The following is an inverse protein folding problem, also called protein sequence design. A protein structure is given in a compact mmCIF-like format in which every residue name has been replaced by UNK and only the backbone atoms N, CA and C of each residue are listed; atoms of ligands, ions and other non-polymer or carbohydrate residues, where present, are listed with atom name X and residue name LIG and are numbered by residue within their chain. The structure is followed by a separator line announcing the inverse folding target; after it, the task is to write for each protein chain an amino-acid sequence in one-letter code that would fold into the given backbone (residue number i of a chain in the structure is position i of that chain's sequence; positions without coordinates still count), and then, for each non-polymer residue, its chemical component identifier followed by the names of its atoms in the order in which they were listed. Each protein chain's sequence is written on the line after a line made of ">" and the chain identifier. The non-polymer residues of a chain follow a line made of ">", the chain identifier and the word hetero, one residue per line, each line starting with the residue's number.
data_IF_708868031320
#
_entry.id   IF_708868031320
#
_cell.length_a   1.000
_cell.length_b   1.000
_cell.length_c   1.000
_cell.angle_alpha   90.00
_cell.angle_beta   90.00
_cell.angle_gamma   90.00
#
_symmetry.space_group_name_H-M   'P 1'
#
loop_
_entity.id
_entity.type
_entity.pdbx_description
1 polymer ?
#
# COMPACT_ATOMS: atom_id res chain seq x y z
N UNK A 1 15.05 -42.17 -10.10
CA UNK A 1 15.33 -41.85 -11.81
C UNK A 1 14.86 -41.63 -12.55
N UNK A 2 15.04 -39.99 -12.57
CA UNK A 2 14.18 -39.10 -13.53
C UNK A 2 14.62 -37.61 -13.34
N UNK A 3 15.55 -37.05 -13.40
CA UNK A 3 16.12 -35.92 -13.49
C UNK A 3 17.43 -35.62 -13.85
N UNK A 4 17.63 -35.66 -15.48
CA UNK A 4 19.01 -35.43 -16.17
C UNK A 4 18.75 -34.97 -17.64
N UNK A 5 17.35 -34.59 -18.18
CA UNK A 5 17.08 -33.93 -19.66
C UNK A 5 16.62 -32.48 -19.57
N UNK A 6 16.86 -31.70 -18.86
CA UNK A 6 16.38 -30.58 -19.32
C UNK A 6 17.22 -29.06 -19.08
N UNK A 7 18.42 -29.53 -19.25
CA UNK A 7 19.73 -28.62 -19.40
C UNK A 7 20.31 -28.25 -20.74
N UNK A 8 20.00 -28.86 -21.80
CA UNK A 8 20.31 -28.91 -22.82
C UNK A 8 19.44 -27.64 -23.70
N UNK A 9 18.33 -28.26 -23.84
CA UNK A 9 16.87 -27.26 -24.21
C UNK A 9 16.83 -26.01 -23.84
N UNK A 10 17.33 -25.53 -22.70
CA UNK A 10 16.99 -24.06 -21.95
C UNK A 10 18.11 -23.37 -22.51
N UNK A 11 19.17 -23.75 -22.97
CA UNK A 11 20.61 -23.06 -23.46
C UNK A 11 20.32 -22.57 -24.84
N UNK A 12 19.93 -23.38 -25.59
CA UNK A 12 19.62 -23.38 -26.91
C UNK A 12 18.84 -23.03 -27.00
N UNK A 13 16.98 -22.79 -26.56
CA UNK A 13 16.34 -21.27 -26.83
C UNK A 13 16.57 -20.20 -26.72
N UNK A 14 17.79 -19.89 -25.39
CA UNK A 14 18.07 -18.53 -24.72
C UNK A 14 19.26 -18.37 -26.17
N UNK A 15 20.08 -18.84 -27.15
CA UNK A 15 20.50 -18.61 -28.43
C UNK A 15 19.83 -18.29 -29.58
N UNK A 16 18.74 -19.27 -29.84
CA UNK A 16 17.87 -18.85 -30.31
C UNK A 16 17.11 -17.58 -30.13
N UNK A 17 17.11 -16.86 -29.10
CA UNK A 17 16.74 -15.91 -28.87
C UNK A 17 17.57 -14.49 -29.05
N UNK A 18 18.59 -14.63 -29.06
CA UNK A 18 20.31 -14.10 -29.34
C UNK A 18 19.99 -13.47 -31.21
N UNK A 19 20.04 -14.90 -31.50
CA UNK A 19 19.74 -14.86 -33.00
C UNK A 19 18.76 -14.60 -33.74
N UNK A 20 17.82 -13.94 -33.30
CA UNK A 20 16.64 -13.41 -33.81
C UNK A 20 16.39 -11.96 -34.04
N UNK A 21 16.62 -11.41 -35.12
CA UNK A 21 16.18 -10.20 -35.30
C UNK A 21 14.94 -10.00 -34.60
N UNK A 22 14.93 -8.41 -34.25
CA UNK A 22 13.80 -8.30 -33.20
C UNK A 22 12.46 -7.64 -34.56
N UNK A 23 12.84 -7.09 -35.78
CA UNK A 23 11.78 -6.59 -36.75
C UNK A 23 11.06 -7.89 -37.42
N UNK A 24 12.18 -8.57 -38.02
CA UNK A 24 11.52 -9.71 -38.49
C UNK A 24 10.75 -11.06 -38.13
N UNK A 25 11.60 -11.08 -36.51
CA UNK A 25 11.34 -12.40 -36.07
C UNK A 25 11.73 -13.18 -36.99
N UNK A 26 12.52 -13.49 -37.76
CA UNK A 26 13.71 -14.15 -38.03
C UNK A 26 14.81 -14.37 -37.33
N UNK A 27 15.81 -15.71 -38.05
CA UNK A 27 17.05 -15.14 -37.77
C UNK A 27 17.48 -14.65 -38.49
N UNK A 28 18.86 -13.64 -37.90
CA UNK A 28 19.50 -12.64 -38.59
C UNK A 28 20.37 -12.88 -40.16
N UNK A 29 19.75 -12.39 -41.11
CA UNK A 29 20.13 -12.42 -42.39
C UNK A 29 20.88 -10.97 -42.80
N UNK A 30 22.01 -11.47 -43.00
CA UNK A 30 23.36 -10.58 -43.32
C UNK A 30 23.09 -9.39 -42.11
N UNK A 31 23.47 -9.54 -40.71
CA UNK A 31 22.98 -8.60 -39.42
C UNK A 31 23.93 -7.38 -39.54
N UNK A 32 23.54 -5.95 -39.28
CA UNK A 32 24.03 -4.78 -38.95
C UNK A 32 24.02 -4.37 -37.87
N UNK A 33 25.03 -4.10 -38.00
CA UNK A 33 24.86 -3.07 -36.12
C UNK A 33 24.93 -1.23 -36.24
N UNK A 34 23.82 -0.84 -35.38
CA UNK A 34 23.76 0.06 -35.01
C UNK A 34 24.79 1.22 -34.32
N UNK A 35 24.67 2.33 -34.21
CA UNK A 35 25.91 3.05 -33.20
C UNK A 35 25.10 3.07 -32.18
N UNK A 36 24.18 2.23 -31.61
CA UNK A 36 23.57 2.58 -30.54
C UNK A 36 23.24 0.93 -30.07
N UNK A 37 24.65 -0.03 -30.66
CA UNK A 37 24.82 -1.93 -30.69
C UNK A 37 23.55 -2.32 -30.67
N UNK A 38 22.85 -2.06 -31.09
CA UNK A 38 21.51 -3.27 -31.82
C UNK A 38 22.12 -3.67 -33.21
N UNK A 39 21.37 -4.93 -33.48
CA UNK A 39 21.85 -5.52 -34.59
C UNK A 39 20.46 -6.10 -34.75
N UNK A 40 19.98 -5.44 -36.74
CA UNK A 40 19.27 -5.98 -37.14
C UNK A 40 19.17 -6.42 -38.82
N UNK A 41 18.88 -7.57 -39.56
CA UNK A 41 19.10 -7.64 -40.61
C UNK A 41 19.13 -6.37 -41.66
N UNK A 42 19.82 -6.18 -42.34
CA UNK A 42 19.87 -5.64 -43.42
C UNK A 42 18.79 -4.62 -44.17
N UNK A 43 17.86 -5.97 -45.01
CA UNK A 43 16.49 -5.53 -45.37
C UNK A 43 15.47 -4.95 -44.63
N UNK A 44 15.80 -5.43 -43.36
CA UNK A 44 14.83 -4.72 -42.03
C UNK A 44 15.45 -3.36 -42.30
N UNK A 45 16.33 -3.30 -42.05
CA UNK A 45 17.17 -1.39 -41.72
C UNK A 45 16.74 -1.18 -43.14
N UNK A 46 16.76 -1.71 -44.38
CA UNK A 46 16.11 -1.39 -45.73
C UNK A 46 14.58 -0.85 -45.10
N UNK A 47 13.70 -1.56 -44.73
CA UNK A 47 12.72 -0.85 -44.17
C UNK A 47 11.83 -0.07 -43.23
N UNK A 48 12.61 0.33 -42.49
CA UNK A 48 12.70 1.05 -41.39
C UNK A 48 12.11 2.41 -41.91
N UNK A 49 11.17 3.28 -41.68
CA UNK A 49 10.83 4.74 -42.07
C UNK A 49 12.24 5.44 -41.23
N UNK A 50 12.58 6.54 -42.40
CA UNK A 50 13.44 7.59 -42.66
C UNK A 50 13.03 9.19 -42.14
N UNK A 51 13.51 9.50 -41.12
CA UNK A 51 13.30 10.97 -40.75
C UNK A 51 14.40 11.81 -41.53
N UNK A 52 13.80 12.62 -42.58
CA UNK A 52 14.39 13.65 -43.02
C UNK A 52 14.92 15.36 -42.10
N UNK A 53 16.73 15.17 -41.40
CA UNK A 53 16.65 16.87 -40.83
C UNK A 53 18.07 16.98 -41.40
N UNK A 54 17.42 18.10 -42.24
CA UNK A 54 18.54 19.26 -42.89
C UNK A 54 19.42 18.35 -44.02
N UNK A 55 18.88 17.38 -44.58
CA UNK A 55 19.50 16.87 -45.83
C UNK A 55 20.05 15.96 -45.63
N UNK A 56 20.29 15.32 -44.55
CA UNK A 56 20.45 14.17 -43.88
C UNK A 56 19.33 13.19 -43.51
N UNK A 57 19.54 11.36 -44.09
CA UNK A 57 18.82 10.84 -43.34
C UNK A 57 18.69 10.22 -41.80
N UNK A 58 17.77 9.70 -41.23
CA UNK A 58 18.23 9.26 -39.87
C UNK A 58 17.16 7.95 -39.65
N UNK A 59 17.74 6.87 -39.25
CA UNK A 59 16.84 5.79 -38.89
C UNK A 59 16.67 5.54 -37.21
N UNK A 60 15.76 5.59 -36.63
CA UNK A 60 14.96 5.21 -35.14
C UNK A 60 15.77 3.94 -34.91
N UNK A 61 16.25 3.33 -34.28
CA UNK A 61 16.24 2.04 -33.83
C UNK A 61 15.47 1.36 -33.40
N UNK A 62 14.52 0.81 -33.88
CA UNK A 62 13.12 -0.14 -32.49
C UNK A 62 13.50 -0.47 -31.43
N UNK A 63 14.79 -1.24 -30.96
CA UNK A 63 15.22 -1.61 -29.29
C UNK A 63 15.03 -0.30 -28.46
N UNK A 64 15.73 0.97 -28.40
CA UNK A 64 16.40 1.39 -27.65
C UNK A 64 15.83 2.87 -28.31
N UNK A 65 15.38 3.53 -29.56
CA UNK A 65 14.98 4.65 -30.08
C UNK A 65 16.13 5.58 -30.68
N UNK A 66 17.23 5.06 -30.47
CA UNK A 66 18.48 6.36 -31.16
C UNK A 66 18.72 6.49 -32.01
N UNK A 67 18.46 7.49 -32.49
CA UNK A 67 18.93 8.06 -34.07
C UNK A 67 20.25 7.65 -34.74
N UNK A 68 20.13 6.94 -35.66
CA UNK A 68 21.21 6.62 -36.01
C UNK A 68 21.17 7.04 -37.50
N UNK A 69 22.07 7.80 -37.72
CA UNK A 69 22.73 8.25 -39.38
C UNK A 69 22.83 7.34 -40.49
N UNK A 70 21.70 7.66 -41.12
CA UNK A 70 22.09 6.59 -42.40
C UNK A 70 23.06 7.24 -43.19
N UNK A 71 24.30 5.98 -43.74
CA UNK A 71 25.27 6.40 -44.41
C UNK A 71 25.05 6.85 -46.02
N UNK A 72 25.55 7.27 -47.02
CA UNK A 72 25.17 8.02 -48.03
C UNK A 72 25.14 6.60 -49.06
N UNK A 73 25.88 5.59 -48.58
CA UNK A 73 25.43 4.00 -49.18
C UNK A 73 24.30 3.15 -48.91
N UNK A 74 23.33 3.79 -48.01
CA UNK A 74 22.64 3.39 -47.54
C UNK A 74 22.93 2.33 -45.99
N UNK A 75 21.76 1.55 -46.01
CA UNK A 75 21.79 0.88 -44.40
C UNK A 75 23.01 -0.65 -44.80
N UNK A 76 23.03 -0.83 -46.01
CA UNK A 76 24.51 -1.59 -46.05
C UNK A 76 25.48 -1.44 -45.96
N UNK A 77 25.80 -0.34 -45.72
CA UNK A 77 27.36 0.45 -45.29
C UNK A 77 27.51 0.46 -43.47
N UNK A 78 26.74 0.30 -42.76
CA UNK A 78 26.47 -0.35 -41.45
C UNK A 78 27.39 -1.11 -41.54
N UNK A 79 28.17 -1.30 -40.40
CA UNK A 79 29.02 -2.59 -39.79
C UNK A 79 27.94 -3.90 -39.74
N UNK A 80 28.89 -4.99 -40.45
CA UNK A 80 28.71 -6.00 -39.77
C UNK A 80 28.57 -6.65 -38.24
N UNK A 81 27.44 -7.08 -37.96
CA UNK A 81 27.79 -7.76 -36.57
C UNK A 81 28.24 -8.77 -36.25
N UNK A 82 29.98 -9.16 -36.39
CA UNK A 82 30.88 -9.95 -36.30
C UNK A 82 30.37 -11.11 -34.93
N UNK A 83 30.22 -10.61 -33.85
CA UNK A 83 29.65 -11.57 -32.80
C UNK A 83 28.31 -12.27 -32.95
N UNK A 84 27.08 -11.71 -34.20
CA UNK A 84 26.18 -12.73 -34.40
C UNK A 84 26.70 -13.44 -34.90
N UNK A 85 27.31 -13.74 -36.50
CA UNK A 85 27.87 -14.45 -36.93
C UNK A 85 28.58 -15.87 -36.10
N UNK A 86 29.46 -15.16 -35.59
CA UNK A 86 30.18 -16.31 -35.06
C UNK A 86 28.91 -16.91 -33.80
N UNK A 87 28.11 -16.40 -33.33
CA UNK A 87 27.27 -17.21 -32.41
C UNK A 87 26.23 -18.03 -33.60
N UNK A 88 26.14 -17.46 -34.93
CA UNK A 88 25.22 -18.13 -35.82
C UNK A 88 25.71 -19.82 -35.71
N UNK A 89 27.11 -19.67 -35.71
CA UNK A 89 28.07 -20.94 -36.54
C UNK A 89 27.83 -21.92 -34.80
N UNK A 90 28.07 -21.32 -33.65
CA UNK A 90 27.84 -22.15 -32.80
C UNK A 90 26.45 -22.81 -32.65
N UNK A 91 25.41 -21.67 -32.89
CA UNK A 91 23.99 -22.53 -32.57
C UNK A 91 24.10 -23.58 -34.06
N UNK A 92 24.50 -23.28 -35.37
CA UNK A 92 24.52 -24.45 -36.06
C UNK A 92 25.08 -25.85 -35.86
N UNK A 93 26.78 -25.69 -35.11
CA UNK A 93 26.89 -26.43 -34.51
C UNK A 93 26.06 -27.71 -33.19
N UNK A 94 25.52 -26.30 -32.47
CA UNK A 94 24.49 -27.34 -31.13
C UNK A 94 23.31 -27.98 -31.80
N UNK A 95 22.89 -27.30 -33.28
CA UNK A 95 21.46 -27.93 -33.42
C UNK A 95 22.02 -29.81 -34.42
N UNK A 96 22.97 -29.38 -34.65
CA UNK A 96 23.81 -30.53 -35.14
C UNK A 96 24.03 -32.12 -34.31
N UNK A 97 23.88 -31.67 -32.80
CA UNK A 97 24.60 -32.19 -31.53
C UNK A 97 23.76 -32.59 -30.96
N UNK A 98 21.94 -31.83 -31.29
CA UNK A 98 21.52 -32.22 -30.79
C UNK A 98 20.81 -33.66 -30.57
N UNK A 99 20.93 -34.25 -31.90
CA UNK A 99 20.73 -35.56 -32.59
C UNK A 99 22.40 -35.94 -32.94
N UNK A 100 23.12 -36.59 -31.77
CA UNK A 100 24.45 -37.13 -32.50
C UNK A 100 24.19 -38.62 -33.24
N UNK A 101 23.30 -38.93 -33.74
CA UNK A 101 23.32 -40.24 -34.22
C UNK A 101 23.12 -39.61 -36.18
N UNK A 102 22.95 -38.31 -36.32
CA UNK A 102 22.38 -38.12 -38.30
C UNK A 102 23.77 -37.18 -37.70
N UNK A 103 25.26 -36.74 -36.91
CA UNK A 103 25.85 -35.88 -37.39
C UNK A 103 26.98 -36.54 -38.77
N UNK A 104 26.77 -36.14 -40.22
CA UNK A 104 27.84 -36.68 -40.99
C UNK A 104 28.80 -36.12 -41.13
N UNK A 105 29.94 -36.01 -41.36
CA UNK A 105 31.16 -36.09 -42.06
C UNK A 105 31.17 -34.77 -42.96
N UNK A 106 31.45 -33.53 -42.48
CA UNK A 106 31.33 -32.45 -43.76
C UNK A 106 32.16 -32.20 -44.79
N UNK A 107 33.25 -33.04 -44.86
CA UNK A 107 34.47 -33.17 -45.76
C UNK A 107 33.84 -34.43 -47.10
N UNK A 108 32.91 -35.68 -46.32
CA UNK A 108 32.88 -36.56 -47.46
C UNK A 108 31.38 -36.76 -47.64
N UNK A 109 30.28 -36.16 -46.65
CA UNK A 109 28.98 -36.27 -46.28
C UNK A 109 28.90 -37.94 -46.26
N UNK A 110 29.40 -38.72 -46.50
CA UNK A 110 28.66 -40.44 -46.56
C UNK A 110 28.56 -40.77 -45.26
N UNK A 111 29.73 -40.97 -44.16
CA UNK A 111 29.52 -41.13 -43.49
C UNK A 111 29.81 -40.44 -41.78
N UNK A 112 29.03 -40.99 -40.67
CA UNK A 112 28.72 -40.43 -39.78
C UNK A 112 30.36 -39.47 -39.29
N UNK A 113 29.85 -38.36 -38.28
CA UNK A 113 31.26 -37.84 -37.85
C UNK A 113 31.60 -38.53 -36.70
N UNK A 114 32.49 -38.43 -36.12
CA UNK A 114 33.57 -39.22 -34.74
C UNK A 114 34.35 -37.62 -34.04
N UNK A 115 34.72 -36.57 -34.40
CA UNK A 115 34.95 -35.61 -33.89
C UNK A 115 35.17 -34.46 -34.87
N UNK A 116 35.32 -33.32 -34.27
CA UNK A 116 35.21 -32.12 -34.66
C UNK A 116 36.58 -31.74 -34.63
N UNK A 117 36.93 -30.91 -35.62
CA UNK A 117 38.09 -29.94 -36.05
C UNK A 117 37.68 -28.50 -35.56
N UNK A 118 38.43 -28.25 -33.80
CA UNK A 118 37.91 -26.76 -33.52
C UNK A 118 38.68 -25.64 -34.48
N UNK A 119 39.57 -26.07 -35.11
CA UNK A 119 40.34 -24.86 -36.00
C UNK A 119 39.68 -25.08 -37.49
N UNK A 120 38.87 -25.61 -37.87
CA UNK A 120 38.15 -25.68 -38.99
C UNK A 120 36.83 -25.46 -39.22
N UNK A 121 36.07 -25.52 -37.58
CA UNK A 121 34.81 -25.50 -37.53
C UNK A 121 34.24 -26.56 -38.37
N UNK A 122 34.62 -27.85 -38.36
CA UNK A 122 34.11 -29.32 -39.25
C UNK A 122 34.09 -29.97 -38.67
N UNK A 123 33.24 -31.12 -38.77
CA UNK A 123 32.67 -32.42 -38.61
C UNK A 123 33.57 -33.94 -39.33
N UNK A 124 34.31 -34.32 -39.09
CA UNK A 124 35.02 -35.54 -39.36
C UNK A 124 34.75 -36.79 -38.88
N UNK A 125 34.67 -37.91 -40.10
CA UNK A 125 34.40 -39.32 -39.81
C UNK A 125 36.02 -39.79 -39.62
N UNK A 126 35.63 -41.10 -39.17
CA UNK A 126 37.67 -41.47 -38.64
C UNK A 126 37.91 -41.58 -39.61
N UNK A 127 38.01 -41.79 -40.89
CA UNK A 127 38.69 -41.72 -42.05
C UNK A 127 39.11 -39.97 -42.46
N UNK A 128 38.16 -39.25 -42.15
CA UNK A 128 38.93 -37.90 -42.81
C UNK A 128 39.47 -37.47 -41.54
N UNK A 129 39.27 -37.65 -40.22
CA UNK A 129 40.39 -37.56 -39.58
C UNK A 129 41.66 -37.68 -39.42
N UNK A 130 41.58 -39.07 -39.92
CA UNK A 130 43.08 -39.80 -39.86
C UNK A 130 43.99 -38.69 -40.99
N UNK A 131 43.31 -38.57 -42.48
CA UNK A 131 43.57 -37.63 -43.37
C UNK A 131 44.18 -36.30 -42.84
N UNK A 132 42.98 -35.99 -42.00
CA UNK A 132 43.47 -34.26 -41.50
C UNK A 132 44.54 -34.04 -40.37
N UNK A 133 44.97 -35.46 -39.66
CA UNK A 133 46.12 -35.10 -38.71
C UNK A 133 47.53 -35.53 -39.95
N UNK A 134 47.10 -35.93 -40.62
CA UNK A 134 48.78 -36.05 -41.87
C UNK A 134 48.83 -35.52 -42.87
N UNK A 135 47.67 -34.53 -43.37
CA UNK A 135 48.03 -33.40 -43.90
C UNK A 135 48.59 -32.10 -43.23
N UNK A 136 50.08 -32.19 -44.16
CA UNK A 136 50.97 -30.58 -43.49
C UNK A 136 50.09 -29.36 -42.58
N UNK A 137 49.47 -29.22 -43.35
CA UNK A 137 48.73 -27.55 -43.41
C UNK A 137 47.70 -27.83 -41.92
N UNK A 138 47.35 -28.98 -42.14
CA UNK A 138 46.15 -29.09 -40.49
C UNK A 138 46.38 -30.07 -39.93
N UNK A 139 47.86 -30.42 -40.15
CA UNK A 139 48.49 -31.56 -38.54
C UNK A 139 48.38 -31.50 -37.44
N UNK A 140 48.61 -29.79 -37.13
CA UNK A 140 48.77 -28.86 -35.81
C UNK A 140 46.66 -28.81 -35.42
N UNK A 141 45.27 -28.87 -35.99
CA UNK A 141 44.39 -28.32 -35.98
C UNK A 141 43.89 -29.62 -34.30
N UNK A 142 43.37 -28.72 -33.95
CA UNK A 142 42.73 -29.20 -32.48
C UNK A 142 41.34 -30.34 -32.42
N UNK A 143 41.57 -31.46 -32.84
CA UNK A 143 40.52 -32.57 -32.94
C UNK A 143 39.68 -32.61 -31.55
N UNK A 144 38.64 -32.93 -31.26
CA UNK A 144 37.67 -33.29 -30.52
C UNK A 144 37.04 -34.23 -30.88
N UNK A 145 36.66 -35.23 -30.00
CA UNK A 145 35.50 -36.21 -30.40
C UNK A 145 33.99 -35.92 -30.00
N UNK A 146 33.74 -36.27 -30.77
CA UNK A 146 31.96 -36.01 -30.88
C UNK A 146 31.09 -35.94 -29.31
N UNK A 147 31.69 -37.34 -28.54
CA UNK A 147 30.77 -37.12 -27.03
C UNK A 147 31.66 -35.97 -26.00
N UNK A 148 32.87 -35.47 -26.18
CA UNK A 148 33.25 -34.52 -25.77
C UNK A 148 32.43 -33.20 -26.08
N UNK A 149 32.35 -33.08 -27.60
CA UNK A 149 31.36 -32.12 -27.70
C UNK A 149 30.48 -31.88 -27.52
N UNK A 150 29.42 -32.96 -27.84
CA UNK A 150 28.33 -32.94 -26.69
C UNK A 150 28.18 -32.63 -25.64
N UNK A 151 29.24 -32.71 -24.66
CA UNK A 151 28.91 -32.55 -23.08
C UNK A 151 29.40 -30.95 -23.26
N UNK A 152 30.33 -30.56 -24.00
CA UNK A 152 30.89 -29.20 -24.39
C UNK A 152 29.67 -27.96 -24.44
N UNK A 153 29.02 -28.23 -25.60
CA UNK A 153 27.99 -28.10 -25.86
C UNK A 153 26.61 -27.41 -24.95
N UNK A 154 26.42 -28.50 -23.70
CA UNK A 154 25.38 -28.34 -23.10
C UNK A 154 25.80 -27.86 -21.63
N UNK A 155 27.32 -27.40 -21.36
CA UNK A 155 28.23 -27.09 -20.38
C UNK A 155 28.89 -25.47 -20.10
N UNK A 156 29.09 -25.34 -21.40
CA UNK A 156 29.70 -24.20 -22.03
C UNK A 156 29.61 -23.91 -23.29
N UNK A 157 28.85 -23.30 -24.13
CA UNK A 157 29.35 -23.09 -25.87
C UNK A 157 30.14 -22.69 -26.68
N UNK A 158 30.78 -21.63 -25.17
CA UNK A 158 32.14 -20.86 -25.92
C UNK A 158 33.20 -21.49 -25.71
N UNK A 159 33.26 -22.34 -25.50
CA UNK A 159 34.72 -23.32 -25.28
C UNK A 159 34.39 -24.19 -26.74
N UNK A 160 33.59 -23.87 -27.99
CA UNK A 160 33.31 -24.69 -28.93
C UNK A 160 33.50 -23.67 -30.44
N UNK A 161 34.01 -22.01 -29.63
CA UNK A 161 33.89 -21.23 -30.45
C UNK A 161 35.39 -21.48 -31.53
N UNK A 162 35.02 -21.08 -32.76
CA UNK A 162 36.14 -21.51 -33.27
C UNK A 162 37.96 -20.94 -32.62
N UNK A 163 38.82 -21.44 -32.46
CA UNK A 163 39.83 -21.32 -31.79
C UNK A 163 40.84 -20.10 -32.92
N UNK A 164 40.17 -18.90 -33.02
CA UNK A 164 41.14 -17.34 -32.96
C UNK A 164 40.86 -18.00 -34.46
N UNK A 165 40.16 -18.28 -35.36
CA UNK A 165 40.55 -18.44 -36.38
C UNK A 165 40.61 -17.26 -37.11
N UNK A 166 42.06 -16.38 -37.15
CA UNK A 166 41.87 -14.94 -37.93
C UNK A 166 40.70 -15.52 -39.77
N UNK A 167 39.84 -15.26 -39.39
CA UNK A 167 38.85 -14.99 -40.43
C UNK A 167 39.60 -13.21 -40.82
N UNK A 168 40.57 -13.36 -41.73
CA UNK A 168 41.63 -12.51 -42.07
C UNK A 168 40.08 -11.24 -42.72
N UNK A 169 39.96 -10.52 -42.05
CA UNK A 169 38.88 -9.40 -42.79
C UNK A 169 39.52 -8.87 -44.16
N UNK A 170 38.63 -8.87 -44.71
CA UNK A 170 39.32 -8.90 -46.34
C UNK A 170 38.84 -6.95 -46.78
N UNK A 171 39.34 -6.48 -47.60
CA UNK A 171 39.00 -4.83 -47.60
C UNK A 171 37.61 -5.17 -48.17
N UNK A 172 36.75 -4.43 -48.02
CA UNK A 172 35.36 -4.08 -48.79
C UNK A 172 35.31 -3.08 -49.69
N UNK A 173 36.89 -2.46 -50.26
CA UNK A 173 36.91 -1.97 -51.40
C UNK A 173 36.81 -2.75 -52.78
N UNK A 174 36.20 -2.79 -53.71
CA UNK A 174 35.81 -3.42 -54.90
C UNK A 174 37.41 -3.04 -55.47
N UNK A 175 37.84 -4.19 -55.79
CA UNK A 175 39.55 -4.27 -56.27
C UNK A 175 40.21 -4.81 -54.93
N UNK A 176 40.01 -4.79 -54.06
CA UNK A 176 40.87 -4.68 -52.45
C UNK A 176 40.93 -6.14 -52.19
N UNK A 177 41.42 -7.96 -52.83
CA UNK A 177 41.15 -8.73 -52.56
C UNK A 177 42.35 -9.18 -51.61
N UNK A 178 42.78 -7.84 -50.60
CA UNK A 178 43.88 -8.08 -49.68
C UNK A 178 43.23 -8.08 -48.30
N UNK A 179 44.01 -8.85 -46.98
CA UNK A 179 43.60 -8.36 -45.92
C UNK A 179 43.80 -7.23 -45.14
N UNK A 180 42.95 -6.81 -44.13
CA UNK A 180 43.09 -5.28 -43.42
C UNK A 180 44.19 -5.98 -42.50
N UNK A 181 45.54 -5.65 -42.79
CA UNK A 181 46.90 -5.75 -41.86
C UNK A 181 46.44 -4.05 -41.07
N UNK A 182 46.54 -3.29 -41.26
CA UNK A 182 46.97 -1.80 -40.93
C UNK A 182 45.61 -1.21 -39.97
N UNK A 183 45.91 -0.21 -39.36
CA UNK A 183 45.33 0.76 -38.61
C UNK A 183 45.32 2.12 -38.83
N UNK A 184 44.74 3.08 -39.40
CA UNK A 184 44.75 4.07 -39.78
C UNK A 184 44.13 4.88 -38.39
N UNK A 185 45.11 5.70 -37.61
CA UNK A 185 44.81 5.95 -36.20
C UNK A 185 43.93 7.64 -36.82
N UNK A 186 44.68 8.36 -38.39
CA UNK A 186 43.73 9.65 -38.83
C UNK A 186 42.29 9.06 -39.04
N UNK A 187 41.74 7.87 -39.84
CA UNK A 187 40.68 7.41 -40.13
C UNK A 187 40.30 6.73 -39.14
N UNK A 188 40.29 6.36 -38.01
CA UNK A 188 39.82 5.63 -36.90
C UNK A 188 39.37 3.83 -37.52
N UNK A 189 39.92 3.15 -38.27
CA UNK A 189 39.47 2.32 -39.50
C UNK A 189 40.26 1.60 -39.62
N UNK A 190 40.08 0.09 -40.19
CA UNK A 190 41.17 -0.89 -40.39
C UNK A 190 41.31 -0.73 -41.86
N UNK A 191 42.26 -0.99 -42.61
CA UNK A 191 42.83 -1.01 -43.79
C UNK A 191 43.72 -1.95 -44.29
N UNK A 192 43.37 -2.21 -45.39
CA UNK A 192 44.64 -3.15 -46.12
C UNK A 192 45.67 -2.47 -46.96
N UNK A 193 46.46 -2.95 -47.62
CA UNK A 193 47.92 -2.54 -47.85
C UNK A 193 47.31 -1.76 -48.95
N UNK A 194 46.61 -1.88 -50.02
CA UNK A 194 45.97 -1.46 -51.12
C UNK A 194 45.66 0.75 -50.58
N UNK A 195 44.92 0.17 -49.72
CA UNK A 195 44.26 1.25 -49.38
C UNK A 195 45.09 2.25 -48.62
N UNK A 196 46.56 2.29 -48.25
CA UNK A 196 47.85 3.00 -47.57
C UNK A 196 48.06 3.51 -48.83
N UNK A 197 48.23 2.88 -50.12
CA UNK A 197 48.45 3.79 -51.18
C UNK A 197 47.20 5.09 -52.37
N UNK A 198 45.71 4.42 -52.35
CA UNK A 198 44.82 4.97 -52.38
C UNK A 198 44.28 6.19 -51.07
N UNK A 199 43.25 5.26 -50.70
CA UNK A 199 42.37 6.09 -49.62
C UNK A 199 42.91 7.34 -48.35
N UNK A 200 43.89 6.38 -48.20
CA UNK A 200 44.51 7.27 -46.84
C UNK A 200 45.97 7.40 -47.20
N UNK A 201 46.17 7.91 -48.40
CA UNK A 201 47.43 8.23 -48.74
C UNK A 201 47.79 8.96 -47.67
N UNK A 202 48.81 9.10 -46.92
CA UNK A 202 49.43 10.36 -46.64
C UNK A 202 48.82 10.15 -44.79
N UNK A 203 47.82 9.58 -44.49
CA UNK A 203 48.08 9.26 -42.97
C UNK A 203 48.79 8.70 -42.20
N UNK A 204 48.48 8.81 -40.77
CA UNK A 204 49.27 7.82 -39.97
C UNK A 204 48.39 6.44 -39.69
N UNK A 205 49.06 5.33 -40.09
CA UNK A 205 48.50 4.04 -39.58
C UNK A 205 49.75 3.30 -39.12
N UNK A 206 49.78 1.97 -38.39
CA UNK A 206 50.49 1.36 -37.98
C UNK A 206 49.58 -0.62 -37.81
N UNK A 207 50.81 -1.30 -37.80
CA UNK A 207 50.23 -2.81 -37.92
C UNK A 207 48.94 -2.76 -37.26
N UNK A 208 47.60 -3.93 -37.24
CA UNK A 208 46.86 -3.83 -36.39
C UNK A 208 47.48 -4.63 -34.86
N UNK A 209 48.48 -5.49 -35.19
CA UNK A 209 49.03 -5.93 -33.95
C UNK A 209 49.11 -5.11 -32.59
N UNK A 210 49.99 -3.73 -33.34
CA UNK A 210 50.56 -2.44 -31.75
C UNK A 210 49.36 -1.98 -31.82
N UNK A 211 48.64 -1.36 -32.91
CA UNK A 211 47.49 -0.37 -32.77
C UNK A 211 46.37 -1.32 -31.85
N UNK A 212 46.03 -1.97 -31.76
CA UNK A 212 45.31 -3.03 -31.07
C UNK A 212 45.66 -2.94 -29.67
N UNK A 213 46.86 -3.18 -28.91
CA UNK A 213 47.56 -3.45 -27.82
C UNK A 213 47.17 -1.90 -27.21
N UNK A 214 47.72 -0.73 -28.01
CA UNK A 214 47.43 0.94 -27.25
C UNK A 214 45.90 0.56 -27.31
N UNK A 215 44.92 0.72 -28.10
CA UNK A 215 43.45 1.04 -28.25
C UNK A 215 42.74 -0.03 -27.15
N UNK A 216 43.43 -0.96 -27.26
CA UNK A 216 42.42 -2.46 -25.86
C UNK A 216 42.44 -1.64 -24.97
N UNK A 217 44.24 -1.10 -24.60
CA UNK A 217 43.47 -0.54 -23.11
C UNK A 217 43.10 1.15 -22.61
N UNK A 218 43.07 1.83 -24.38
CA UNK A 218 42.28 3.27 -23.93
C UNK A 218 40.26 2.38 -23.75
N UNK A 219 40.30 1.72 -24.45
CA UNK A 219 38.83 0.80 -24.11
C UNK A 219 38.88 0.31 -22.71
N UNK A 220 39.64 -0.45 -22.28
CA UNK A 220 39.78 -0.99 -21.01
C UNK A 220 39.80 0.02 -19.68
N UNK A 221 40.62 1.25 -19.75
CA UNK A 221 40.57 2.71 -19.25
C UNK A 221 38.97 3.00 -19.08
N UNK A 222 38.32 2.86 -20.67
CA UNK A 222 37.09 3.68 -21.00
C UNK A 222 36.27 2.81 -19.67
N UNK A 223 36.16 1.42 -20.19
CA UNK A 223 35.21 0.21 -19.00
C UNK A 223 35.53 1.02 -17.66
N UNK A 224 36.49 0.98 -17.13
CA UNK A 224 36.66 1.36 -15.53
C UNK A 224 35.16 2.67 -14.81
N UNK A 225 35.27 3.20 -15.63
CA UNK A 225 33.97 4.26 -15.16
C UNK A 225 32.55 3.27 -15.21
N UNK A 226 32.55 2.66 -16.33
CA UNK A 226 31.12 2.02 -16.41
C UNK A 226 30.94 0.90 -15.44
N UNK A 227 32.13 0.06 -15.48
CA UNK A 227 31.85 -0.61 -13.73
C UNK A 227 31.65 -0.22 -13.30
N UNK A 228 32.67 0.64 -12.34
CA UNK A 228 32.51 1.69 -11.23
C UNK A 228 31.26 1.96 -11.05
N UNK A 229 30.17 2.78 -11.92
CA UNK A 229 28.54 3.34 -11.90
C UNK A 229 27.67 2.03 -12.42
N UNK A 230 28.04 1.07 -12.54
CA UNK A 230 27.78 -0.34 -12.38
C UNK A 230 27.44 -0.73 -11.09
N UNK A 231 28.35 -0.82 -9.98
CA UNK A 231 28.78 -1.49 -8.87
C UNK A 231 28.04 -0.12 -8.06
N UNK A 232 28.16 0.90 -8.08
CA UNK A 232 27.69 2.17 -7.26
C UNK A 232 26.09 2.31 -7.44
N UNK A 233 25.30 1.89 -8.45
CA UNK A 233 24.09 1.81 -8.93
C UNK A 233 23.72 0.27 -8.27
N UNK A 234 24.27 -0.63 -8.04
CA UNK A 234 23.73 -1.84 -7.28
C UNK A 234 23.37 -1.26 -5.85
N UNK A 235 24.91 -0.82 -5.56
CA UNK A 235 24.53 0.17 -3.97
C UNK A 235 23.41 0.42 -3.44
N UNK A 236 23.33 1.60 -4.60
CA UNK A 236 21.96 3.02 -4.63
C UNK A 236 20.57 1.92 -4.41
N UNK A 237 20.16 1.05 -5.32
CA UNK A 237 19.33 -0.06 -5.25
C UNK A 237 18.83 -0.72 -3.94
N UNK A 238 20.36 -1.92 -3.05
CA UNK A 238 19.99 -2.12 -2.31
C UNK A 238 19.77 -1.04 -0.96
N UNK A 239 20.00 -0.23 -0.86
CA UNK A 239 19.80 1.10 0.17
C UNK A 239 18.38 2.14 0.07
N UNK A 240 18.00 1.86 -1.40
CA UNK A 240 16.23 2.31 -1.78
C UNK A 240 15.15 1.45 -1.97
N UNK A 241 16.01 -0.24 -1.54
CA UNK A 241 14.96 -1.68 -1.15
C UNK A 241 14.81 -1.55 0.29
N UNK A 242 16.00 -1.22 1.08
CA UNK A 242 16.20 -1.12 2.95
C UNK A 242 15.40 -0.46 3.45
N UNK A 243 15.27 1.02 2.65
CA UNK A 243 14.59 2.05 2.63
C UNK A 243 12.73 2.24 2.59
N UNK A 244 12.94 1.54 1.03
CA UNK A 244 11.38 1.15 1.18
C UNK A 244 10.53 -0.06 2.38
N UNK A 245 11.53 -0.76 2.83
CA UNK A 245 11.48 -1.88 3.66
C UNK A 245 11.02 -1.21 5.07
N UNK A 246 11.83 -0.51 5.57
CA UNK A 246 11.67 0.45 6.90
C UNK A 246 10.46 1.37 6.76
N UNK A 247 10.41 2.00 5.68
CA UNK A 247 9.05 2.90 5.31
C UNK A 247 7.68 1.89 5.59
N UNK A 248 7.98 0.82 4.84
CA UNK A 248 6.46 0.18 5.26
C UNK A 248 6.06 -0.35 6.51
N UNK A 249 7.24 -0.78 7.09
CA UNK A 249 7.22 -1.64 8.32
C UNK A 249 6.84 -0.60 9.30
N UNK A 250 7.11 0.95 9.39
CA UNK A 250 6.67 1.56 10.10
C UNK A 250 5.79 2.52 9.82
N UNK A 251 4.93 2.48 8.57
CA UNK A 251 3.36 2.48 7.96
C UNK A 251 2.49 2.04 9.16
N UNK A 252 3.65 0.16 8.85
CA UNK A 252 1.68 -0.93 9.52
C UNK A 252 2.15 -0.51 11.35
N UNK A 253 2.99 -0.27 11.80
CA UNK A 253 3.35 0.03 13.37
C UNK A 253 2.56 1.41 13.24
N UNK A 254 2.32 2.38 12.85
CA UNK A 254 1.40 3.28 13.34
C UNK A 254 0.13 3.31 13.10
N UNK A 255 -0.09 2.30 12.14
CA UNK A 255 -1.67 2.05 12.18
C UNK A 255 -2.18 1.00 13.00
N UNK A 256 -1.22 0.45 13.77
CA UNK A 256 -1.40 -0.40 14.75
C UNK A 256 -1.77 0.61 15.91
N UNK A 257 -0.79 1.50 16.22
CA UNK A 257 -0.69 2.49 17.11
C UNK A 257 -1.99 3.69 17.14
N UNK A 258 -2.76 4.22 15.65
CA UNK A 258 -4.01 4.43 15.82
C UNK A 258 -5.27 3.54 16.43
N UNK A 259 -4.86 2.45 15.97
CA UNK A 259 -5.99 1.00 16.34
C UNK A 259 -6.20 1.33 17.82
N UNK A 260 -5.28 0.57 18.29
CA UNK A 260 -5.25 0.54 19.88
C UNK A 260 -5.25 2.21 20.44
N UNK A 261 -4.99 3.21 20.04
CA UNK A 261 -5.32 4.45 20.66
C UNK A 261 -7.16 4.65 20.73
N UNK A 262 -7.39 4.05 19.67
CA UNK A 262 -8.99 4.53 19.19
C UNK A 262 -9.86 3.05 20.16
N UNK A 263 -9.20 2.09 20.03
CA UNK A 263 -9.86 1.07 21.32
C UNK A 263 -9.92 1.60 22.91
N UNK A 264 -8.62 2.30 23.36
CA UNK A 264 -8.55 2.69 24.32
C UNK A 264 -9.69 3.63 24.33
N UNK A 265 -9.82 4.51 23.23
CA UNK A 265 -10.64 5.78 24.14
C UNK A 265 -12.28 5.43 23.85
N UNK A 266 -12.27 3.76 23.39
CA UNK A 266 -14.28 3.43 22.94
C UNK A 266 -13.84 2.85 24.24
N UNK A 267 -12.95 2.11 25.29
CA UNK A 267 -13.06 1.99 26.39
C UNK A 267 -13.31 2.59 27.72
N UNK A 268 -12.81 4.25 27.48
CA UNK A 268 -13.08 5.29 28.23
C UNK A 268 -14.42 5.72 28.06
N UNK A 269 -15.27 5.49 26.91
CA UNK A 269 -16.45 6.04 26.91
C UNK A 269 -17.74 4.39 27.29
N UNK A 270 -17.38 3.34 26.86
CA UNK A 270 -17.92 2.20 27.57
C UNK A 270 -17.97 2.13 29.54
N UNK A 271 -16.71 3.25 29.78
CA UNK A 271 -16.37 2.66 30.91
C UNK A 271 -17.45 4.10 31.60
N UNK A 272 -17.63 5.26 30.51
CA UNK A 272 -18.72 6.53 31.38
C UNK A 272 -20.25 6.14 31.12
N UNK A 273 -20.24 5.35 29.96
CA UNK A 273 -21.65 4.70 29.79
C UNK A 273 -22.43 3.71 31.17
N UNK A 274 -21.48 3.16 31.18
CA UNK A 274 -21.53 1.87 32.81
C UNK A 274 -21.74 3.10 33.88
N UNK A 275 -21.41 3.89 34.30
CA UNK A 275 -21.02 4.99 35.18
C UNK A 275 -22.63 5.91 35.27
N UNK A 276 -22.83 6.01 34.07
CA UNK A 276 -24.33 6.73 33.95
C UNK A 276 -25.29 5.71 34.02
N UNK A 277 -25.24 4.83 33.63
CA UNK A 277 -26.43 3.81 33.49
C UNK A 277 -26.80 3.38 35.31
N UNK A 278 -25.31 3.21 35.88
CA UNK A 278 -25.78 2.69 37.19
C UNK A 278 -26.43 4.07 37.82
N UNK A 279 -26.14 5.15 37.60
CA UNK A 279 -26.56 6.31 37.92
C UNK A 279 -28.29 6.11 38.14
N UNK A 280 -28.37 6.21 37.10
CA UNK A 280 -29.77 6.08 36.51
C UNK A 280 -30.76 5.08 36.81
N UNK A 281 -29.76 3.95 37.23
CA UNK A 281 -30.25 2.67 38.04
C UNK A 281 -30.91 3.36 39.55
N UNK A 282 -29.65 3.83 40.26
CA UNK A 282 -29.65 3.87 41.54
C UNK A 282 -30.62 5.34 42.05
N UNK A 283 -30.89 6.20 40.87
CA UNK A 283 -32.31 7.27 41.11
C UNK A 283 -32.91 6.62 41.00
N UNK A 284 -33.46 5.57 39.77
CA UNK A 284 -34.95 5.08 40.07
C UNK A 284 -35.69 3.92 40.88
N UNK A 285 -34.20 3.50 41.51
CA UNK A 285 -34.31 2.02 42.29
C UNK A 285 -34.89 2.60 43.76
N UNK A 286 -34.23 4.33 44.22
CA UNK A 286 -34.71 4.96 45.44
C UNK A 286 -36.01 5.52 45.56
N UNK A 287 -36.08 5.97 44.40
CA UNK A 287 -37.56 7.04 43.92
C UNK A 287 -38.47 5.50 44.25
N UNK A 288 -38.36 4.37 43.70
CA UNK A 288 -39.47 3.23 43.95
C UNK A 288 -39.63 2.66 45.14
N UNK A 289 -38.06 2.77 45.92
CA UNK A 289 -38.19 2.34 47.13
C UNK A 289 -38.96 2.82 47.90
N UNK A 290 -38.93 4.27 48.11
CA UNK A 290 -40.40 5.47 49.09
C UNK A 290 -41.55 5.34 48.19
N UNK A 291 -41.85 5.07 46.91
CA UNK A 291 -43.34 4.71 46.51
C UNK A 291 -43.98 3.45 47.36
N UNK A 292 -43.11 2.15 47.04
CA UNK A 292 -43.54 1.06 47.46
C UNK A 292 -43.33 1.45 49.23
N UNK A 293 -42.81 2.21 49.50
CA UNK A 293 -43.09 2.24 51.33
C UNK A 293 -44.12 3.07 52.01
N UNK A 294 -44.59 3.40 50.95
CA UNK A 294 -45.77 4.57 51.18
C UNK A 294 -47.47 3.67 50.33
N UNK A 295 -47.33 2.74 49.44
CA UNK A 295 -47.92 1.56 49.08
C UNK A 295 -48.08 0.70 49.92
N UNK A 296 -47.28 0.48 50.49
CA UNK A 296 -47.69 -0.41 52.09
C UNK A 296 -48.33 -0.22 53.27
N UNK A 297 -47.89 1.41 53.43
CA UNK A 297 -48.36 1.96 54.52
C UNK A 297 -50.14 2.33 54.23
N UNK A 298 -49.72 2.77 53.01
CA UNK A 298 -51.33 3.09 52.73
C UNK A 298 -52.42 2.07 52.69
N UNK A 299 -51.73 0.23 52.35
CA UNK A 299 -52.58 -1.00 52.16
C UNK A 299 -52.74 -1.33 53.58
N UNK A 300 -51.71 -0.98 54.49
CA UNK A 300 -51.94 -1.29 55.70
C UNK A 300 -53.08 -0.19 56.49
N UNK A 301 -53.13 1.15 56.46
CA UNK A 301 -54.11 1.80 56.82
C UNK A 301 -55.75 1.94 56.23
N UNK A 302 -55.76 1.35 54.87
CA UNK A 302 -57.36 0.72 54.35
C UNK A 302 -57.41 -0.56 54.80
N UNK A 303 -56.56 -1.86 55.10
CA UNK A 303 -57.17 -2.66 55.67
C UNK A 303 -57.53 -2.36 57.19
N UNK A 304 -57.17 -1.51 57.71
CA UNK A 304 -57.86 -1.24 59.10
C UNK A 304 -58.88 -0.52 59.24
N UNK A 305 -59.01 0.40 58.70
CA UNK A 305 -60.58 0.84 58.00
C UNK A 305 -61.53 -0.19 57.45
N UNK A 306 -61.12 -0.83 56.68
CA UNK A 306 -62.09 -1.68 55.74
C UNK A 306 -62.51 -2.85 57.08
N UNK A 307 -61.80 -2.96 57.59
CA UNK A 307 -61.94 -4.27 59.20
C UNK A 307 -63.21 -3.83 60.27
N UNK A 308 -63.01 -2.22 60.37
CA UNK A 308 -63.96 -1.80 61.35
C UNK A 308 -65.17 -1.43 60.56
N UNK A 309 -65.18 -0.84 59.55
CA UNK A 309 -66.06 -0.70 58.58
C UNK A 309 -67.10 -1.96 58.47
N UNK A 310 -66.43 -3.15 57.90
CA UNK A 310 -67.42 -4.50 57.76
C UNK A 310 -67.79 -4.86 59.35
N UNK A 311 -66.75 -4.19 60.60
CA UNK A 311 -67.49 -4.93 61.81
C UNK A 311 -68.62 -4.07 61.80
N UNK A 312 -68.27 -2.66 62.37
CA UNK A 312 -69.68 -2.04 62.39
C UNK A 312 -70.83 -2.16 61.36
N UNK A 313 -70.85 -2.24 60.37
CA UNK A 313 -71.95 -2.56 59.48
C UNK A 313 -72.52 -3.85 59.45
N UNK A 314 -72.11 -4.96 59.77
CA UNK A 314 -72.34 -6.28 59.93
C UNK A 314 -73.15 -6.34 61.44
N UNK A 315 -72.42 -5.76 62.63
CA UNK A 315 -72.98 -5.44 63.74
C UNK A 315 -74.35 -4.57 63.86
N UNK A 316 -74.65 -3.67 63.01
CA UNK A 316 -76.06 -3.25 62.17
C UNK A 316 -77.17 -3.56 61.64
N UNK A 317 -76.61 -4.68 60.75
CA UNK A 317 -77.36 -5.44 60.10
C UNK A 317 -77.79 -6.62 60.98
N UNK A 318 -77.08 -7.53 61.43
CA UNK A 318 -77.52 -8.88 62.44
C UNK A 318 -77.69 -8.72 63.33
N UNK A 319 -77.34 -7.52 64.21
CA UNK A 319 -77.50 -8.12 65.87
C UNK A 319 -78.79 -7.16 66.36
N UNK A 320 -79.65 -7.59 67.17
CA UNK A 320 -80.44 -7.24 68.15
C UNK A 320 -80.38 -5.25 68.47
N UNK A 321 -81.36 -4.86 68.23
CA UNK A 321 -80.79 -3.17 68.68
C UNK A 321 -80.67 -2.80 69.96
N UNK A 322 -80.53 -3.36 71.33
CA UNK A 322 -80.46 -3.43 72.66
C UNK A 322 -78.65 -4.04 72.53
N UNK A 323 -78.11 -4.87 71.94
CA UNK A 323 -77.19 -5.47 71.49
C UNK A 323 -76.01 -4.59 70.99
N UNK A 324 -76.54 -3.79 70.05
CA UNK A 324 -75.69 -2.72 69.04
C UNK A 324 -76.13 -1.59 70.25
N UNK A 325 -76.47 -1.39 70.89
CA UNK A 325 -76.88 0.00 71.75
C UNK A 325 -76.17 -0.03 73.10
N UNK A 326 -75.56 -1.53 73.03
CA UNK A 326 -74.80 -1.50 74.46
C UNK A 326 -73.07 -1.61 74.31
N UNK A 327 -73.11 -1.53 72.65
CA UNK A 327 -71.61 -1.95 72.57
C UNK A 327 -71.22 -0.45 71.76
N UNK A 328 -72.48 0.61 71.45
CA UNK A 328 -72.18 1.78 71.10
C UNK A 328 -71.10 2.49 71.11
N UNK A 329 -70.80 2.93 72.17
CA UNK A 329 -69.54 3.29 72.99
C UNK A 329 -68.18 2.99 71.99
N UNK A 330 -68.15 1.69 72.74
CA UNK A 330 -66.78 1.07 72.26
C UNK A 330 -66.69 0.59 70.92
N UNK A 331 -67.01 0.72 69.99
CA UNK A 331 -67.75 1.30 68.67
C UNK A 331 -67.06 2.01 68.01
N UNK A 332 -68.04 3.36 69.04
CA UNK A 332 -67.61 4.46 68.29
C UNK A 332 -66.08 5.01 68.91
N UNK A 333 -65.20 4.79 69.89
CA UNK A 333 -64.48 5.17 70.45
C UNK A 333 -63.12 4.35 69.20
N UNK A 334 -63.59 3.19 69.02
CA UNK A 334 -62.77 2.35 68.22
C UNK A 334 -62.79 3.24 66.90
N UNK A 335 -63.38 3.77 66.18
CA UNK A 335 -63.92 4.09 65.08
C UNK A 335 -62.83 5.64 65.21
N UNK A 336 -63.04 6.98 65.95
CA UNK A 336 -62.07 7.42 66.24
C UNK A 336 -61.16 7.16 66.02
N UNK A 337 -60.44 6.45 67.36
CA UNK A 337 -59.11 6.00 67.40
C UNK A 337 -58.18 5.60 65.82
N UNK A 338 -58.81 5.02 65.22
CA UNK A 338 -58.59 4.58 64.21
C UNK A 338 -58.48 5.49 63.03
N UNK A 339 -59.11 6.01 62.69
CA UNK A 339 -59.57 7.31 61.81
C UNK A 339 -58.72 8.28 62.19
N UNK A 340 -58.39 8.51 63.72
CA UNK A 340 -56.96 9.54 64.13
C UNK A 340 -55.79 9.02 63.54
N UNK A 341 -55.70 7.52 63.87
CA UNK A 341 -54.05 7.06 63.15
C UNK A 341 -53.77 7.14 62.05
N UNK A 342 -54.78 6.99 60.78
CA UNK A 342 -54.40 7.39 59.66
C UNK A 342 -54.72 8.69 58.89
N UNK A 343 -53.49 9.42 58.27
CA UNK A 343 -53.27 10.31 57.75
C UNK A 343 -53.05 10.36 56.38
N UNK A 344 -54.50 10.57 55.61
CA UNK A 344 -54.33 10.10 54.02
C UNK A 344 -53.42 11.35 53.85
N UNK A 345 -53.23 12.52 53.79
CA UNK A 345 -52.26 13.56 53.45
C UNK A 345 -50.63 13.45 53.20
N UNK A 346 -50.34 12.85 54.33
CA UNK A 346 -49.05 11.93 54.30
C UNK A 346 -48.64 11.07 53.38
N UNK A 347 -50.04 10.05 52.93
CA UNK A 347 -49.73 8.86 52.00
C UNK A 347 -49.88 9.25 50.37
N UNK A 348 -50.00 10.89 49.88
CA UNK A 348 -50.00 10.97 48.86
C UNK A 348 -48.44 10.61 48.42
N UNK A 349 -48.05 11.10 46.67
CA UNK A 349 -47.03 9.97 46.35
C UNK A 349 -45.85 11.65 46.37
N UNK A 350 -44.56 10.94 47.48
CA UNK A 350 -43.88 12.15 47.30
C UNK A 350 -43.22 12.31 46.39
N UNK A 351 -42.72 11.21 45.21
CA UNK A 351 -41.62 11.16 44.25
C UNK A 351 -42.24 11.03 43.27
N UNK A 352 -41.57 11.93 42.00
CA UNK A 352 -42.31 12.30 40.49
C UNK A 352 -41.29 11.56 39.75
N UNK A 353 -41.24 11.42 38.49
CA UNK A 353 -40.33 10.65 37.57
C UNK A 353 -39.91 12.38 36.98
N UNK A 354 -39.16 12.86 37.98
CA UNK A 354 -38.52 14.37 37.25
C UNK A 354 -37.00 14.23 37.13
N UNK A 355 -36.39 13.15 37.42
CA UNK A 355 -34.86 12.92 36.93
C UNK A 355 -34.39 12.83 35.81
N UNK A 356 -33.28 13.68 35.28
CA UNK A 356 -33.08 13.73 33.75
C UNK A 356 -31.51 13.56 33.64
N UNK A 357 -31.25 13.45 31.72
CA UNK A 357 -29.69 13.04 31.77
C UNK A 357 -29.33 14.14 31.23
N UNK A 358 -27.88 15.09 32.17
CA UNK A 358 -27.31 16.25 31.42
C UNK A 358 -26.22 15.66 30.46
N UNK A 359 -26.47 15.83 29.33
CA UNK A 359 -25.10 15.34 28.56
C UNK A 359 -23.96 16.52 29.21
N UNK A 360 -22.62 15.75 28.46
CA UNK A 360 -21.38 16.43 28.33
C UNK A 360 -20.83 16.04 27.76
N UNK A 361 -20.46 16.09 26.19
CA UNK A 361 -19.82 15.49 25.43
C UNK A 361 -18.47 15.72 25.07
N UNK A 362 -17.90 17.02 25.44
CA UNK A 362 -16.69 17.35 25.62
C UNK A 362 -15.47 16.57 26.55
N UNK A 363 -16.19 15.78 26.77
CA UNK A 363 -15.21 14.99 28.05
C UNK A 363 -15.83 13.41 27.50
N UNK A 364 -14.66 12.78 27.38
CA UNK A 364 -14.95 11.43 27.07
C UNK A 364 -14.61 10.27 27.91
N UNK A 365 -13.94 10.94 29.49
CA UNK A 365 -13.93 10.32 30.60
C UNK A 365 -15.08 10.83 31.25
N UNK A 366 -16.10 11.93 30.66
CA UNK A 366 -17.55 12.31 31.68
C UNK A 366 -18.28 12.99 30.40
N UNK A 367 -19.44 11.71 30.33
CA UNK A 367 -20.53 12.26 29.41
C UNK A 367 -21.65 12.77 29.55
N UNK A 368 -21.60 13.01 30.88
CA UNK A 368 -23.02 13.62 31.25
C UNK A 368 -23.15 13.24 32.86
N UNK A 369 -24.55 13.36 33.59
CA UNK A 369 -24.70 13.12 34.75
C UNK A 369 -26.39 12.59 34.82
N UNK A 370 -26.77 11.86 35.58
CA UNK A 370 -28.50 11.73 35.72
C UNK A 370 -28.42 12.59 37.39
N UNK A 371 -29.40 13.59 37.39
CA UNK A 371 -30.02 14.61 37.93
C UNK A 371 -31.47 14.90 38.31
N UNK A 372 -31.73 14.65 39.52
CA UNK A 372 -32.53 14.77 40.04
C UNK A 372 -33.47 16.08 40.48
N UNK A 373 -33.86 17.08 40.09
CA UNK A 373 -34.26 18.66 40.68
C UNK A 373 -34.67 18.18 42.32
N UNK A 374 -34.07 18.07 43.71
CA UNK A 374 -34.19 18.59 45.07
C UNK A 374 -35.32 19.93 44.44
N UNK A 375 -36.56 20.32 45.18
CA UNK A 375 -37.19 20.69 45.61
C UNK A 375 -36.45 21.91 46.25
N UNK A 376 -36.11 22.78 44.97
CA UNK A 376 -35.14 24.39 45.53
C UNK A 376 -36.33 25.36 45.78
N UNK A 377 -36.12 25.94 47.29
CA UNK A 377 -37.01 27.22 46.70
C UNK A 377 -36.22 28.17 45.96
N UNK A 378 -37.06 28.91 45.44
CA UNK A 378 -36.46 29.87 44.87
C UNK A 378 -37.32 31.42 45.48
N UNK A 379 -36.22 32.15 45.57
CA UNK A 379 -36.37 33.44 46.58
C UNK A 379 -36.43 34.48 45.52
N UNK A 380 -37.03 35.64 45.38
CA UNK A 380 -37.32 36.86 44.84
C UNK A 380 -36.66 38.06 45.88
N UNK A 381 -35.64 38.51 45.44
CA UNK A 381 -35.17 39.58 46.47
C UNK A 381 -35.48 41.37 45.82
N UNK A 382 -34.60 42.08 45.99
CA UNK A 382 -35.02 43.15 46.52
C UNK A 382 -35.50 43.72 44.63
N UNK A 383 -36.50 44.47 44.37
CA UNK A 383 -37.35 45.14 43.34
C UNK A 383 -36.80 46.33 43.11
N UNK A 384 -35.68 46.79 42.23
CA UNK A 384 -35.84 48.52 41.81
C UNK A 384 -36.39 48.67 40.50
N UNK A 385 -37.04 49.63 40.56
CA UNK A 385 -37.79 50.02 39.09
C UNK A 385 -36.85 51.27 38.33
N UNK A 386 -36.73 51.19 37.44
CA UNK A 386 -35.16 51.89 36.68
C UNK A 386 -36.65 52.63 35.57
N UNK A 387 -37.32 54.22 35.80
CA UNK A 387 -38.55 54.98 35.34
C UNK A 387 -37.80 55.07 34.47
N UNK A 388 -36.63 55.59 34.10
CA UNK A 388 -35.99 55.98 32.82
C UNK A 388 -35.74 54.80 31.38
N UNK A 389 -35.96 53.94 32.09
CA UNK A 389 -36.00 52.27 31.04
C UNK A 389 -36.44 51.60 31.12
N UNK A 390 -37.84 52.03 31.64
CA UNK A 390 -39.25 50.97 31.86
C UNK A 390 -39.18 49.77 32.15
N UNK A 391 -37.73 49.23 33.08
CA UNK A 391 -37.31 48.29 33.67
C UNK A 391 -37.68 47.98 34.82
N UNK A 392 -38.02 46.72 35.21
CA UNK A 392 -38.02 46.17 36.46
C UNK A 392 -36.70 45.15 36.54
N UNK A 393 -35.59 45.36 38.05
CA UNK A 393 -34.72 44.73 38.07
C UNK A 393 -35.07 43.92 39.59
N UNK A 394 -34.55 42.55 39.61
CA UNK A 394 -34.85 41.98 40.56
C UNK A 394 -33.74 40.91 40.90
N UNK A 395 -33.67 40.38 42.10
CA UNK A 395 -32.54 39.39 42.58
C UNK A 395 -33.39 38.31 42.66
N UNK A 396 -32.84 36.93 42.06
CA UNK A 396 -33.26 35.36 41.99
C UNK A 396 -31.75 34.75 43.01
N UNK A 397 -32.49 34.25 44.08
CA UNK A 397 -32.02 32.88 44.47
C UNK A 397 -32.17 31.61 44.77
N UNK A 398 -31.43 30.95 44.26
CA UNK A 398 -31.90 29.04 44.33
C UNK A 398 -31.49 28.26 45.74
N UNK A 399 -32.25 28.15 46.39
CA UNK A 399 -31.70 27.77 47.62
C UNK A 399 -32.13 26.12 47.51
N UNK A 400 -30.96 25.10 48.04
CA UNK A 400 -31.16 23.80 48.50
C UNK A 400 -32.31 23.61 49.54
N UNK A 401 -32.73 22.51 50.14
CA UNK A 401 -33.41 22.15 50.92
C UNK A 401 -32.66 22.46 52.14
N UNK A 402 -31.29 22.35 52.19
CA UNK A 402 -30.69 22.44 53.59
C UNK A 402 -30.16 23.96 53.58
N UNK A 403 -30.87 25.36 52.59
CA UNK A 403 -30.92 26.24 52.85
C UNK A 403 -29.18 27.00 52.28
N UNK A 404 -28.81 26.11 51.86
CA UNK A 404 -27.33 26.56 50.81
C UNK A 404 -27.56 26.87 49.32
N UNK A 405 -27.15 27.89 48.97
CA UNK A 405 -27.43 28.54 47.46
C UNK A 405 -27.06 27.75 46.71
N UNK A 406 -27.54 27.40 45.69
CA UNK A 406 -27.23 26.30 44.77
C UNK A 406 -26.72 27.43 43.34
N UNK A 407 -25.47 27.31 42.98
CA UNK A 407 -24.73 27.80 41.74
C UNK A 407 -25.30 26.90 40.43
N UNK A 408 -25.93 27.45 40.07
CA UNK A 408 -26.27 27.09 38.13
C UNK A 408 -25.56 27.92 37.06
N UNK A 409 -24.99 27.08 35.90
CA UNK A 409 -24.39 27.81 35.08
C UNK A 409 -25.42 29.06 34.42
N UNK A 410 -25.11 29.85 33.96
CA UNK A 410 -25.81 30.90 33.64
C UNK A 410 -26.92 30.50 32.04
N UNK A 411 -25.88 29.54 31.40
CA UNK A 411 -27.05 29.29 30.18
C UNK A 411 -28.04 28.34 30.11
N UNK A 412 -27.70 28.02 32.05
CA UNK A 412 -29.03 26.49 31.88
C UNK A 412 -30.34 27.53 32.87
N UNK A 413 -30.65 28.60 32.68
CA UNK A 413 -30.97 29.50 33.11
C UNK A 413 -31.53 30.39 32.36
N UNK A 414 -33.44 30.13 32.24
CA UNK A 414 -34.56 30.81 31.91
C UNK A 414 -35.29 31.57 32.59
N UNK A 415 -35.58 32.95 32.64
CA UNK A 415 -36.80 33.60 33.38
C UNK A 415 -37.46 33.97 32.26
N UNK A 416 -39.33 33.45 32.58
CA UNK A 416 -39.96 34.52 31.67
C UNK A 416 -40.94 34.88 32.59
N UNK A 417 -41.66 35.98 33.27
CA UNK A 417 -42.52 36.87 33.66
C UNK A 417 -43.67 36.84 32.78
N UNK A 418 -44.47 36.23 33.23
CA UNK A 418 -45.71 36.42 33.23
C UNK A 418 -47.16 37.68 33.83
N UNK A 419 -47.86 38.59 33.01
CA UNK A 419 -48.20 39.28 33.71
C UNK A 419 -50.25 38.78 34.53
N UNK A 420 -49.78 38.55 35.59
CA UNK A 420 -51.03 38.23 36.57
C UNK A 420 -52.52 38.82 35.48
N UNK A 421 -53.15 37.88 34.80
CA UNK A 421 -54.72 38.57 34.45
C UNK A 421 -54.50 39.05 32.70
N UNK A 422 -53.47 38.68 32.10
CA UNK A 422 -53.37 38.79 31.01
C UNK A 422 -53.03 38.04 29.74
N UNK A 423 -53.55 36.87 30.01
CA UNK A 423 -52.66 35.84 28.88
C UNK A 423 -51.40 35.21 28.91
N UNK A 424 -51.36 34.32 28.39
CA UNK A 424 -49.34 34.04 28.19
C UNK A 424 -48.52 34.66 27.10
N UNK A 425 -48.99 36.27 27.58
CA UNK A 425 -47.94 36.98 27.00
C UNK A 425 -47.13 37.71 28.00
N UNK A 426 -45.49 36.59 27.65
CA UNK A 426 -44.58 37.13 28.04
C UNK A 426 -43.54 38.19 27.75
N UNK A 427 -42.75 38.73 29.18
CA UNK A 427 -42.35 40.20 29.39
C UNK A 427 -40.94 39.78 28.94
N UNK A 428 -40.24 40.16 27.96
CA UNK A 428 -39.03 39.82 27.68
C UNK A 428 -37.82 40.21 28.96
N UNK A 429 -37.03 38.90 29.31
CA UNK A 429 -36.13 39.20 30.87
C UNK A 429 -34.73 38.61 30.34
N UNK A 430 -33.82 39.69 31.03
CA UNK A 430 -32.11 38.88 30.45
C UNK A 430 -31.77 38.75 32.21
N UNK A 431 -31.43 37.11 32.10
CA UNK A 431 -30.61 36.90 33.26
C UNK A 431 -29.10 37.54 33.16
N UNK A 432 -28.26 37.86 34.38
CA UNK A 432 -27.34 37.98 34.55
C UNK A 432 -26.87 37.75 35.90
N UNK A 433 -25.35 37.96 35.97
CA UNK A 433 -24.54 37.07 37.54
C UNK A 433 -24.62 38.11 38.25
N UNK A 434 -24.94 38.04 39.70
CA UNK A 434 -24.15 38.95 40.98
C UNK A 434 -23.24 38.88 41.49
N UNK A 435 -22.48 39.75 41.82
CA UNK A 435 -21.72 39.72 42.71
C UNK A 435 -21.49 38.20 44.31
N UNK A 436 -23.03 37.95 44.40
CA UNK A 436 -23.18 36.72 45.08
C UNK A 436 -22.69 35.61 44.78
N UNK A 437 -22.50 34.15 45.18
CA UNK A 437 -22.31 33.26 44.52
C UNK A 437 -23.85 32.60 44.63
N UNK A 438 -24.69 32.12 43.82
CA UNK A 438 -25.85 31.53 43.58
C UNK A 438 -27.18 33.15 43.43
N UNK A 439 -26.58 33.85 43.32
CA UNK A 439 -27.59 34.93 43.02
C UNK A 439 -27.71 35.74 41.68
N UNK A 440 -28.92 35.67 41.33
CA UNK A 440 -28.68 36.17 39.92
C UNK A 440 -29.61 37.44 39.57
N UNK A 441 -29.14 38.05 38.77
CA UNK A 441 -30.23 39.19 38.47
C UNK A 441 -31.02 39.45 36.71
N UNK A 442 -32.23 39.79 36.95
CA UNK A 442 -33.65 39.35 36.06
C UNK A 442 -34.01 41.10 35.76
#
# INVERSE_FOLDING_TARGET
>A
MANKLSSSSSGLLKLEEQLTCPVCLTHYTNPKILPCHHSFCQHCLEGLPLDKKSETYYLSCPTCRHDAELPEEGAGAFSVAFTLITLKEIYSGMKKVDDPQQVTCDKCTTANATGYCKDCSKFLCTECDGVHKKWGPTSNHQLTSLDKVTVSFSSNPQLLAPAKQEATLTCSVPSHDEPLKYYCDTCDESICHDCTFGTHKGHEYNLVSISYTKHSQDLEGSLNPVKGKIEALKKVMSALTEREGEIKKRGEEILEEIHDMVEKMVDVLHQSERKLTEQAKRVTDAKLKVLLGQMKSAEISLSLLEDIENYVEQSLKTSIPQKVLRSKKQMMERMSEVTAQVNVEELYPKEMADFVLVKDIKLLHHIGDVISPTQCKAKIGCFEWLPKQENVVFSLSIEAPDSSYLSVLLSSLRCSLVPVGKGDQTIHTTVTTSTDPGVYRI
#
